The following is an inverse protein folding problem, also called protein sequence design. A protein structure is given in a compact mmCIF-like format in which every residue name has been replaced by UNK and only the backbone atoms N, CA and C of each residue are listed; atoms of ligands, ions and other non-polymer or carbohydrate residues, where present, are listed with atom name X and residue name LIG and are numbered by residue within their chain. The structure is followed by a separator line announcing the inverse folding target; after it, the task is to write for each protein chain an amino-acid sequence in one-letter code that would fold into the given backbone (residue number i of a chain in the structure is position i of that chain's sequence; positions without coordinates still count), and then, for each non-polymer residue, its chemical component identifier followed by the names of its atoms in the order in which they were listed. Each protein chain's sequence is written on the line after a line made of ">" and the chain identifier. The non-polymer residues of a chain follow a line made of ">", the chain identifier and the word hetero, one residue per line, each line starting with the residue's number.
data_IF_708055710286
#
_entry.id   IF_708055710286
#
_cell.length_a   1.000
_cell.length_b   1.000
_cell.length_c   1.000
_cell.angle_alpha   90.00
_cell.angle_beta   90.00
_cell.angle_gamma   90.00
#
_symmetry.space_group_name_H-M   'P 1'
#
loop_
_entity.id
_entity.type
_entity.pdbx_description
1 polymer ?
#
# COMPACT_ATOMS: atom_id res chain seq x y z
N UNK A 1 38.26 -6.84 -11.30
CA UNK A 1 37.79 -7.28 -9.99
C UNK A 1 37.42 -5.52 -9.28
N UNK A 2 36.45 -5.18 -9.64
CA UNK A 2 35.47 -3.72 -9.18
C UNK A 2 34.91 -3.62 -8.23
N UNK A 3 35.10 -3.73 -6.96
CA UNK A 3 34.74 -3.68 -6.06
C UNK A 3 33.12 -3.21 -5.83
N UNK A 4 32.09 -3.79 -5.59
CA UNK A 4 30.96 -3.44 -5.42
C UNK A 4 30.50 -2.77 -4.26
N UNK A 5 30.84 -1.37 -4.46
CA UNK A 5 30.27 -0.28 -3.26
C UNK A 5 29.23 0.17 -3.61
N UNK A 6 28.10 -0.81 -2.22
CA UNK A 6 27.01 -0.97 -2.22
C UNK A 6 26.40 0.74 -1.71
N UNK A 7 26.96 1.65 -2.70
CA UNK A 7 26.27 3.06 -2.37
C UNK A 7 25.33 3.49 -0.81
N UNK A 8 25.65 3.56 0.31
CA UNK A 8 24.94 3.49 1.53
C UNK A 8 23.45 4.50 1.08
N UNK A 9 23.74 5.62 -0.02
CA UNK A 9 22.28 6.12 0.28
C UNK A 9 21.42 5.30 -1.19
N UNK A 10 22.01 4.31 -1.20
CA UNK A 10 20.90 3.97 -2.21
C UNK A 10 20.13 2.89 -1.47
N UNK A 11 19.98 2.81 -0.12
CA UNK A 11 19.30 1.88 0.76
C UNK A 11 18.11 3.07 1.59
N UNK A 12 18.77 4.50 1.83
CA UNK A 12 18.39 5.45 1.88
C UNK A 12 17.39 5.83 1.77
N UNK A 13 17.13 6.32 0.27
CA UNK A 13 16.17 6.49 -0.28
C UNK A 13 14.81 5.43 -0.32
N UNK A 14 14.99 4.24 -0.55
CA UNK A 14 13.59 3.33 -0.14
C UNK A 14 13.38 3.20 1.36
N UNK A 15 14.10 3.68 2.11
CA UNK A 15 13.74 3.69 3.83
C UNK A 15 12.93 4.89 3.92
N UNK A 16 13.55 5.92 3.39
CA UNK A 16 12.69 7.47 3.46
C UNK A 16 11.07 7.20 3.06
N UNK A 17 11.20 6.60 1.39
CA UNK A 17 9.93 6.31 0.81
C UNK A 17 8.97 5.78 1.89
N UNK A 18 9.09 4.29 2.45
CA UNK A 18 8.79 3.54 3.34
C UNK A 18 8.42 4.46 4.52
N UNK A 19 9.38 5.49 5.02
CA UNK A 19 9.31 5.85 6.20
C UNK A 19 8.02 7.04 6.19
N UNK A 20 7.88 7.52 4.66
CA UNK A 20 6.79 8.83 4.54
C UNK A 20 6.14 8.16 4.61
N UNK A 21 5.59 6.82 3.80
CA UNK A 21 3.97 6.36 3.31
C UNK A 21 3.70 5.86 5.03
N UNK A 22 4.70 5.42 5.85
CA UNK A 22 4.13 5.13 7.02
C UNK A 22 3.69 6.43 7.84
N UNK A 23 4.08 6.92 7.55
CA UNK A 23 4.13 8.47 8.34
C UNK A 23 2.86 9.40 7.47
N UNK A 24 2.24 8.97 6.55
CA UNK A 24 1.03 9.61 5.81
C UNK A 24 -0.05 8.87 6.36
N UNK A 25 0.11 7.19 6.73
CA UNK A 25 -0.88 6.68 7.37
C UNK A 25 -0.85 6.93 9.06
N UNK A 26 -0.07 7.27 9.17
CA UNK A 26 -0.47 8.11 10.77
C UNK A 26 -0.80 9.10 11.11
N UNK A 27 -0.70 10.23 9.94
CA UNK A 27 -1.28 11.75 10.05
C UNK A 27 -2.44 11.50 9.37
N UNK A 28 -3.34 10.61 8.46
CA UNK A 28 -4.53 10.12 8.19
C UNK A 28 -5.75 10.56 9.16
N UNK A 29 -6.32 11.68 9.19
CA UNK A 29 -7.93 12.04 10.19
C UNK A 29 -9.02 11.20 10.71
N UNK A 30 -8.45 10.75 11.58
CA UNK A 30 -9.97 11.34 12.02
C UNK A 30 -11.57 9.70 12.63
N UNK A 31 -10.96 9.30 11.00
CA UNK A 31 -11.93 8.46 10.76
C UNK A 31 -11.16 6.76 10.62
N UNK A 32 -10.63 6.11 10.55
CA UNK A 32 -10.06 5.21 10.02
C UNK A 32 -10.82 3.76 9.08
N UNK A 33 -10.60 3.79 7.88
CA UNK A 33 -10.99 2.53 7.44
C UNK A 33 -9.70 1.63 6.89
N UNK A 34 -8.96 1.06 8.23
CA UNK A 34 -7.79 1.04 7.74
C UNK A 34 -7.76 -0.69 6.98
N UNK A 35 -9.09 -1.31 6.68
CA UNK A 35 -9.65 -2.26 6.08
C UNK A 35 -9.93 -1.51 4.83
N UNK A 36 -10.20 -0.86 4.36
CA UNK A 36 -10.67 -0.52 3.19
C UNK A 36 -8.89 -0.28 2.39
N UNK A 37 -8.35 0.09 3.09
CA UNK A 37 -6.97 0.57 2.62
C UNK A 37 -6.47 -1.01 1.86
N UNK A 38 -6.29 -1.92 3.38
CA UNK A 38 -5.51 -3.57 3.06
C UNK A 38 -6.01 -3.86 2.29
N UNK A 39 -7.29 -3.79 1.42
CA UNK A 39 -8.45 -4.54 0.59
C UNK A 39 -8.06 -3.64 -0.66
N UNK A 40 -7.72 -2.29 -0.40
CA UNK A 40 -6.88 -1.87 -2.09
C UNK A 40 -5.95 -2.24 -2.58
N UNK A 41 -4.93 -2.33 -1.22
CA UNK A 41 -3.66 -2.90 -1.77
C UNK A 41 -3.77 -4.28 -1.90
N UNK A 42 -4.02 -5.12 -1.77
CA UNK A 42 -4.19 -6.45 -1.99
C UNK A 42 -4.75 -6.67 -3.39
N UNK A 43 -6.55 -5.54 -3.35
CA UNK A 43 -6.62 -5.68 -4.64
C UNK A 43 -5.50 -5.52 -5.65
N UNK A 44 -4.59 -4.61 -5.66
CA UNK A 44 -3.72 -3.76 -6.48
C UNK A 44 -2.60 -4.63 -6.53
N UNK A 45 -2.22 -5.82 -5.28
CA UNK A 45 -1.27 -6.51 -5.20
C UNK A 45 -1.76 -8.41 -6.76
N UNK A 46 -2.84 -8.04 -6.21
CA UNK A 46 -3.79 -9.32 -6.98
C UNK A 46 -3.75 -9.29 -8.20
N UNK A 47 -4.25 -7.63 -9.28
CA UNK A 47 -4.43 -7.56 -10.17
C UNK A 47 -3.12 -6.93 -11.27
N UNK A 48 -2.60 -6.95 -10.67
CA UNK A 48 -1.35 -5.71 -11.28
C UNK A 48 -2.21 -4.20 -11.54
N UNK A 49 -2.89 -3.54 -11.10
CA UNK A 49 -3.35 -3.06 -11.77
C UNK A 49 -4.34 -1.92 -11.02
N UNK A 50 -3.87 -0.25 -11.12
CA UNK A 50 -4.84 0.83 -10.29
C UNK A 50 -6.12 0.14 -10.27
N UNK A 51 -7.09 -0.35 -9.73
CA UNK A 51 -8.41 -0.29 -9.72
C UNK A 51 -9.13 1.60 -10.07
N UNK A 52 -10.00 1.47 -11.17
CA UNK A 52 -10.28 2.52 -11.56
C UNK A 52 -11.99 2.89 -11.73
N UNK A 53 -12.13 2.30 -10.96
CA UNK A 53 -13.85 2.09 -10.49
C UNK A 53 -13.63 1.46 -8.88
N UNK A 54 -14.47 2.28 -8.15
CA UNK A 54 -14.44 1.93 -6.69
C UNK A 54 -15.25 0.34 -6.72
N UNK A 55 -14.59 -0.05 -5.65
CA UNK A 55 -14.99 -1.73 -5.68
C UNK A 55 -15.30 -2.05 -4.42
N UNK A 56 -15.92 -1.36 -3.21
CA UNK A 56 -15.85 -1.49 -1.64
C UNK A 56 -17.10 -1.25 -1.30
N UNK A 57 -17.96 -0.04 -2.11
CA UNK A 57 -18.85 0.90 -1.36
C UNK A 57 -20.31 0.57 -2.16
N UNK A 58 -21.19 0.02 -1.69
CA UNK A 58 -22.07 -0.67 -2.33
C UNK A 58 -23.23 0.35 -3.13
N UNK A 59 -22.96 1.83 -2.31
CA UNK A 59 -23.67 3.03 -3.39
C UNK A 59 -23.14 3.80 -4.34
N UNK A 60 -21.47 3.52 -4.38
CA UNK A 60 -20.70 4.26 -4.88
C UNK A 60 -19.72 2.70 -5.94
N UNK A 61 -20.70 1.70 -6.28
CA UNK A 61 -20.40 0.55 -6.84
C UNK A 61 -19.75 0.71 -8.32
N UNK A 62 -19.10 0.79 -9.08
CA UNK A 62 -18.37 0.90 -10.11
C UNK A 62 -18.34 2.35 -10.95
N UNK A 63 -18.59 3.22 -9.89
CA UNK A 63 -18.33 5.08 -10.38
C UNK A 63 -16.69 4.95 -10.70
N UNK A 64 -16.30 5.88 -11.76
CA UNK A 64 -14.44 6.21 -11.51
C UNK A 64 -13.92 6.13 -9.91
N UNK A 65 -13.03 5.94 -9.70
CA UNK A 65 -11.86 6.48 -8.08
C UNK A 65 -10.74 6.08 -9.07
N UNK A 66 -10.15 7.22 -8.16
CA UNK A 66 -8.34 6.65 -8.13
C UNK A 66 -7.96 6.89 -6.78
N UNK A 67 -7.64 5.68 -6.38
CA UNK A 67 -7.31 5.76 -4.97
C UNK A 67 -5.86 6.81 -4.77
N UNK A 68 -5.87 8.09 -4.36
CA UNK A 68 -4.91 8.80 -4.19
C UNK A 68 -3.64 8.41 -3.29
N UNK A 69 -3.83 7.43 -2.27
CA UNK A 69 -3.18 6.75 -1.13
C UNK A 69 -2.55 5.57 -1.65
N UNK A 70 -2.58 4.59 -3.43
CA UNK A 70 -2.62 3.12 -3.65
C UNK A 70 -0.90 2.75 -2.91
N UNK A 71 -0.14 3.64 -3.25
CA UNK A 71 1.73 3.07 -2.94
C UNK A 71 1.27 2.81 -1.33
N UNK A 72 0.43 3.75 -0.15
CA UNK A 72 0.45 3.38 0.51
C UNK A 72 -0.30 2.14 1.28
N UNK A 73 -0.92 1.89 0.30
CA UNK A 73 -1.79 0.38 0.71
C UNK A 73 -1.82 -0.62 0.04
N UNK A 74 -1.15 -0.55 -1.05
CA UNK A 74 0.10 -1.36 -1.28
C UNK A 74 1.34 -1.79 -0.71
N UNK A 75 2.15 -1.34 0.29
CA UNK A 75 3.11 -0.99 1.04
C UNK A 75 2.86 -1.68 2.14
N UNK A 76 1.00 -1.29 2.85
CA UNK A 76 0.44 -1.81 4.39
C UNK A 76 0.08 -3.41 3.87
N UNK A 77 -0.36 -3.51 2.99
CA UNK A 77 -0.85 -5.21 2.39
C UNK A 77 0.39 -5.96 2.32
N UNK A 78 1.68 -5.25 2.18
CA UNK A 78 2.80 -6.26 2.14
C UNK A 78 3.37 -6.36 3.57
N UNK A 79 3.04 -5.38 4.20
CA UNK A 79 3.72 -5.33 5.45
C UNK A 79 2.69 -6.03 6.38
N UNK A 80 1.37 -6.19 6.26
CA UNK A 80 0.51 -6.54 6.70
C UNK A 80 0.48 -8.23 6.50
N UNK A 81 0.85 -8.90 5.26
CA UNK A 81 1.21 -9.93 5.08
C UNK A 81 2.28 -10.46 5.82
N UNK A 82 3.25 -9.81 5.50
CA UNK A 82 4.81 -10.59 5.94
C UNK A 82 4.63 -10.30 7.30
N UNK A 83 3.87 -9.96 8.24
CA UNK A 83 3.94 -9.54 9.82
C UNK A 83 2.67 -10.89 10.27
N UNK A 84 2.14 -11.54 9.55
CA UNK A 84 1.45 -12.71 9.68
C UNK A 84 0.15 -12.54 9.80
N UNK A 85 -0.54 -11.63 8.30
CA UNK A 85 -1.60 -11.46 8.20
C UNK A 85 -2.09 -12.29 6.80
N UNK A 86 -1.53 -13.47 6.38
CA UNK A 86 -1.38 -14.12 5.47
C UNK A 86 -1.92 -15.33 5.95
N UNK A 87 -3.40 -15.11 7.18
CA UNK A 87 -4.16 -16.07 8.02
C UNK A 87 -5.15 -15.85 7.24
N UNK A 88 -5.29 -14.74 6.21
CA UNK A 88 -6.76 -14.66 5.90
C UNK A 88 -6.88 -14.86 4.14
N UNK A 89 -6.36 -15.19 3.83
CA UNK A 89 -6.23 -15.48 1.88
C UNK A 89 -6.40 -17.68 2.38
N UNK A 90 -7.90 -17.54 3.11
CA UNK A 90 -8.07 -18.80 2.64
C UNK A 90 -9.89 -18.98 2.54
#
# INVERSE_FOLDING_TARGET
>A
MEDGETRPWAALVPAALLAQVLWLGAAGSGAPEPWRDLKTGELILQTWSIPRSEPFSYVLAGRPWMPFAWLFQVVSSLVYGAAGGAGLAA
#
